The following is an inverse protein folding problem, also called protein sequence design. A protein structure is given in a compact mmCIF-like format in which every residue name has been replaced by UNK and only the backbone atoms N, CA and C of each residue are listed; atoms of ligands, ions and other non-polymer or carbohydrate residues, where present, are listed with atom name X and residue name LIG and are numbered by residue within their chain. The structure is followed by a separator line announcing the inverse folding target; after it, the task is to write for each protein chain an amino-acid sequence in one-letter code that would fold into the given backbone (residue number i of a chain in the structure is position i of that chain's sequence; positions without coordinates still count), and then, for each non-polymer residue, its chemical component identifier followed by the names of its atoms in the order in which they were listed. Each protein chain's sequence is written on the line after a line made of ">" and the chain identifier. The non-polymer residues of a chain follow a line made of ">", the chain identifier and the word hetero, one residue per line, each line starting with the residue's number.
data_IF_242417927632
#
_entry.id   IF_242417927632
#
_cell.length_a   1.000
_cell.length_b   1.000
_cell.length_c   1.000
_cell.angle_alpha   90.00
_cell.angle_beta   90.00
_cell.angle_gamma   90.00
#
_symmetry.space_group_name_H-M   'P 1'
#
loop_
_entity.id
_entity.type
_entity.pdbx_description
1 polymer ?
#
# COMPACT_ATOMS: atom_id res chain seq x y z
N UNK A 1 19.97 -3.86 21.91
CA UNK A 1 21.16 -3.22 20.59
C UNK A 1 19.91 -2.75 19.79
N UNK A 2 19.64 -1.45 19.87
CA UNK A 2 19.31 -0.85 18.76
C UNK A 2 20.03 -1.17 17.39
N UNK A 3 19.50 -2.19 16.68
CA UNK A 3 19.77 -2.72 15.31
C UNK A 3 21.02 -1.13 14.91
N UNK A 4 22.09 -1.67 14.00
CA UNK A 4 22.85 -0.13 13.81
C UNK A 4 21.72 0.43 12.92
N UNK A 5 22.07 1.90 12.12
CA UNK A 5 20.88 2.65 11.26
C UNK A 5 21.46 1.97 9.58
N UNK A 6 20.63 1.42 8.95
CA UNK A 6 20.96 0.92 7.94
C UNK A 6 21.91 2.53 6.84
N UNK A 7 22.59 1.53 6.49
CA UNK A 7 23.72 2.31 5.55
C UNK A 7 22.94 3.46 4.59
N UNK A 8 23.14 4.75 4.88
CA UNK A 8 22.44 5.92 3.98
C UNK A 8 22.55 5.32 2.36
N UNK A 9 21.74 5.04 1.40
CA UNK A 9 22.27 4.70 0.35
C UNK A 9 21.44 5.80 -0.54
N UNK A 10 21.84 7.31 -0.64
CA UNK A 10 21.66 8.59 -1.36
C UNK A 10 20.79 8.67 -2.64
N UNK A 11 21.37 7.20 -3.35
CA UNK A 11 20.87 7.06 -4.88
C UNK A 11 19.17 6.06 -4.84
N UNK A 12 18.82 5.49 -3.49
CA UNK A 12 18.18 4.50 -3.10
C UNK A 12 16.71 5.17 -3.73
N UNK A 13 16.33 6.17 -2.39
CA UNK A 13 15.45 7.31 -2.62
C UNK A 13 15.12 7.90 -3.90
N UNK A 14 16.44 8.50 -4.53
CA UNK A 14 16.06 9.14 -5.90
C UNK A 14 15.71 7.90 -7.16
N UNK A 15 16.39 6.83 -7.30
CA UNK A 15 16.05 6.27 -8.22
C UNK A 15 14.38 5.27 -8.14
N UNK A 16 14.10 5.13 -7.08
CA UNK A 16 12.66 5.39 -6.63
C UNK A 16 11.42 6.25 -7.16
N UNK A 17 11.83 7.28 -6.78
CA UNK A 17 11.01 8.66 -7.05
C UNK A 17 11.13 8.57 -8.71
N UNK A 18 12.39 8.44 -9.16
CA UNK A 18 12.89 9.22 -10.95
C UNK A 18 11.88 7.74 -11.51
N UNK A 19 11.63 6.78 -10.78
CA UNK A 19 11.64 5.30 -11.35
C UNK A 19 10.16 5.32 -11.48
N UNK A 20 9.04 5.64 -10.36
CA UNK A 20 7.72 6.16 -10.02
C UNK A 20 7.67 7.31 -11.20
N UNK A 21 8.11 8.36 -11.56
CA UNK A 21 7.59 9.31 -12.35
C UNK A 21 7.96 9.14 -13.54
N UNK A 22 8.93 7.98 -13.96
CA UNK A 22 8.39 7.42 -15.31
C UNK A 22 7.46 6.73 -15.62
N UNK A 23 7.45 5.60 -15.17
CA UNK A 23 5.97 4.95 -14.69
C UNK A 23 5.02 5.66 -15.38
N UNK A 24 4.67 7.09 -14.48
CA UNK A 24 3.41 7.92 -14.60
C UNK A 24 3.62 7.96 -16.08
N UNK A 25 4.85 8.95 -16.55
CA UNK A 25 4.73 9.47 -18.06
C UNK A 25 4.00 8.26 -18.61
N UNK A 26 4.72 7.51 -18.79
CA UNK A 26 4.63 5.99 -19.41
C UNK A 26 2.96 5.87 -19.95
N UNK A 27 2.73 5.76 -18.50
CA UNK A 27 1.36 5.52 -18.37
C UNK A 27 0.59 6.74 -18.99
N UNK A 28 0.02 7.88 -18.83
CA UNK A 28 -0.10 8.70 -19.53
C UNK A 28 -0.23 8.86 -20.84
N UNK A 29 0.76 8.71 -21.33
CA UNK A 29 1.29 8.10 -23.24
C UNK A 29 0.25 7.09 -23.40
N UNK A 30 0.14 6.01 -22.15
CA UNK A 30 -0.97 4.72 -23.06
C UNK A 30 0.21 3.78 -23.30
N UNK A 31 1.54 4.13 -22.74
CA UNK A 31 2.62 2.68 -23.04
C UNK A 31 2.33 1.50 -22.23
N UNK A 32 2.28 2.11 -20.81
CA UNK A 32 2.15 1.15 -19.37
C UNK A 32 0.69 0.72 -19.59
N UNK A 33 -0.52 1.29 -20.66
CA UNK A 33 -1.52 0.35 -20.50
C UNK A 33 -1.85 -0.27 -21.81
N UNK A 34 -1.26 -0.90 -22.71
CA UNK A 34 -0.76 -2.07 -23.22
C UNK A 34 0.37 -3.14 -23.84
N UNK A 35 0.20 -4.32 -23.54
CA UNK A 35 0.96 -5.26 -22.98
C UNK A 35 1.86 -4.91 -24.20
N UNK A 36 3.39 -5.10 -23.77
CA UNK A 36 4.50 -4.94 -24.69
C UNK A 36 5.61 -5.68 -24.19
N UNK A 37 6.00 -6.84 -24.47
CA UNK A 37 7.07 -7.60 -24.30
C UNK A 37 8.39 -6.06 -24.55
N UNK A 38 8.71 -5.41 -24.90
CA UNK A 38 9.94 -4.65 -25.07
C UNK A 38 10.09 -4.01 -24.03
N UNK A 39 9.21 -3.32 -22.80
CA UNK A 39 9.18 -2.86 -21.42
C UNK A 39 9.54 -3.70 -20.70
N UNK A 40 9.36 -5.19 -20.44
CA UNK A 40 9.74 -5.90 -19.31
C UNK A 40 10.69 -5.91 -18.67
N UNK A 41 11.70 -5.17 -19.22
CA UNK A 41 13.02 -5.10 -18.52
C UNK A 41 13.37 -3.91 -17.32
N UNK A 42 12.30 -2.62 -18.07
CA UNK A 42 12.51 -1.31 -17.53
C UNK A 42 11.21 -1.58 -16.65
N UNK A 43 10.03 -2.26 -16.11
CA UNK A 43 9.41 -2.75 -15.33
C UNK A 43 9.66 -3.61 -14.69
N UNK A 44 10.62 -4.67 -14.98
CA UNK A 44 10.90 -5.33 -14.01
C UNK A 44 12.88 -4.99 -13.32
N UNK A 45 13.36 -4.17 -13.75
CA UNK A 45 14.43 -3.03 -12.94
C UNK A 45 13.28 -1.98 -11.77
N UNK A 46 12.26 -1.74 -12.45
CA UNK A 46 11.80 -0.78 -11.38
C UNK A 46 10.69 -1.69 -10.69
N UNK A 47 10.39 -2.56 -10.48
CA UNK A 47 10.45 -3.63 -9.13
C UNK A 47 11.13 -4.27 -8.42
N UNK A 48 12.14 -4.06 -8.92
CA UNK A 48 13.26 -4.26 -8.50
C UNK A 48 14.14 -3.58 -7.28
N UNK A 49 14.35 -2.21 -7.70
CA UNK A 49 14.26 -1.22 -7.23
C UNK A 49 13.39 -1.22 -5.78
N UNK A 50 12.07 -1.08 -6.09
CA UNK A 50 10.58 -0.90 -5.02
C UNK A 50 11.23 -2.25 -3.69
N UNK A 51 11.00 -3.50 -4.20
CA UNK A 51 11.56 -4.46 -4.03
C UNK A 51 12.86 -4.61 -2.99
N UNK A 52 13.80 -3.83 -3.17
CA UNK A 52 15.21 -3.69 -2.53
C UNK A 52 14.93 -3.03 -1.73
N UNK A 53 14.24 -1.62 -2.19
CA UNK A 53 13.89 -0.55 -1.10
C UNK A 53 13.10 -1.08 0.12
N UNK A 54 11.90 -1.94 -0.11
CA UNK A 54 10.99 -2.61 0.41
C UNK A 54 11.57 -3.98 1.83
N UNK A 55 12.78 -4.27 1.13
CA UNK A 55 13.67 -5.47 2.11
C UNK A 55 14.59 -4.53 2.47
N UNK A 56 15.05 -3.77 2.43
CA UNK A 56 16.42 -3.12 3.16
C UNK A 56 15.83 -1.98 4.45
N UNK A 57 14.24 -1.69 4.18
CA UNK A 57 13.71 -1.01 5.21
C UNK A 57 12.82 -1.86 6.51
N UNK A 58 12.75 -3.35 6.05
CA UNK A 58 12.47 -4.34 6.73
C UNK A 58 12.98 -4.60 7.62
N UNK A 59 12.63 -4.77 9.40
CA UNK A 59 12.88 -5.10 10.37
C UNK A 59 11.92 -6.16 11.09
N UNK A 60 12.05 -7.17 12.08
CA UNK A 60 11.12 -7.85 12.41
C UNK A 60 10.33 -7.18 13.37
N UNK A 61 11.04 -6.23 14.33
CA UNK A 61 10.41 -5.82 14.66
C UNK A 61 9.14 -4.67 14.78
N UNK A 62 9.21 -4.46 13.39
CA UNK A 62 8.56 -3.48 13.06
C UNK A 62 7.20 -4.40 12.75
N UNK A 63 6.72 -5.58 13.05
CA UNK A 63 5.54 -6.28 13.12
C UNK A 63 4.87 -5.99 14.42
N UNK A 64 5.59 -5.91 15.24
CA UNK A 64 5.11 -5.06 16.49
C UNK A 64 4.35 -3.42 17.21
N UNK A 65 4.35 -3.18 15.99
CA UNK A 65 3.51 -2.23 15.40
C UNK A 65 2.73 -1.73 14.56
N UNK A 66 1.88 -1.56 14.55
CA UNK A 66 0.10 -1.99 13.53
C UNK A 66 0.31 -0.68 13.24
N UNK A 67 0.77 0.53 13.27
CA UNK A 67 0.81 1.88 12.68
C UNK A 67 2.38 1.51 11.63
N UNK A 68 2.82 0.77 11.95
CA UNK A 68 4.17 0.54 11.26
C UNK A 68 4.31 0.06 10.20
N UNK A 69 3.68 -1.28 10.35
CA UNK A 69 3.40 -2.69 9.42
C UNK A 69 2.84 -2.45 8.68
N UNK A 70 1.79 -1.73 8.81
CA UNK A 70 0.30 -0.95 8.00
C UNK A 70 1.20 -0.53 6.73
N UNK A 71 1.78 0.26 6.97
CA UNK A 71 2.90 1.20 5.80
C UNK A 71 4.07 0.42 4.75
N UNK A 72 4.76 -0.41 5.19
CA UNK A 72 5.30 -1.93 4.78
C UNK A 72 4.29 -2.48 4.12
N UNK A 73 2.95 -2.88 4.47
CA UNK A 73 2.00 -3.68 3.66
C UNK A 73 1.54 -2.76 3.04
N UNK A 74 1.33 -1.45 2.54
CA UNK A 74 1.12 -0.79 1.39
C UNK A 74 2.19 -1.04 0.31
N UNK A 75 3.74 -0.42 1.23
CA UNK A 75 4.81 -0.44 0.50
C UNK A 75 4.65 -2.20 -0.47
N UNK A 76 5.07 -2.65 0.25
CA UNK A 76 4.87 -4.20 -0.43
C UNK A 76 3.45 -4.27 -1.46
N UNK A 77 2.42 -4.08 -1.27
CA UNK A 77 1.47 -4.08 -2.35
C UNK A 77 1.92 -3.49 -3.56
N UNK A 78 2.58 -2.46 -3.53
CA UNK A 78 2.95 -1.40 -4.83
C UNK A 78 4.08 -2.31 -5.42
N UNK A 79 5.17 -2.96 -4.90
CA UNK A 79 6.22 -3.89 -5.28
C UNK A 79 5.49 -5.22 -6.44
N UNK A 80 4.30 -5.62 -5.46
CA UNK A 80 3.56 -6.60 -6.10
C UNK A 80 2.42 -6.20 -7.55
N UNK A 81 2.20 -4.99 -7.43
CA UNK A 81 1.80 -4.56 -8.60
C UNK A 81 2.80 -4.15 -9.61
N UNK A 82 3.84 -3.38 -8.96
CA UNK A 82 5.14 -3.40 -10.56
C UNK A 82 5.30 -4.70 -10.63
N UNK A 83 5.58 -5.63 -10.29
CA UNK A 83 5.98 -7.20 -10.42
C UNK A 83 4.52 -7.48 -11.27
N UNK A 84 3.38 -7.56 -10.96
CA UNK A 84 2.11 -7.47 -11.80
C UNK A 84 1.74 -7.39 -13.13
N UNK A 85 2.40 -5.72 -13.24
CA UNK A 85 2.53 -4.94 -14.39
C UNK A 85 3.81 -5.48 -15.05
N UNK A 86 4.87 -6.25 -14.52
CA UNK A 86 5.83 -6.64 -15.34
C UNK A 86 5.54 -8.36 -15.98
N UNK A 87 4.99 -9.03 -15.25
CA UNK A 87 3.95 -10.27 -15.47
C UNK A 87 3.39 -9.69 -16.43
N UNK A 88 2.23 -9.04 -16.61
CA UNK A 88 1.69 -9.05 -17.80
C UNK A 88 1.81 -8.12 -19.09
N UNK A 89 2.88 -7.72 -18.99
CA UNK A 89 4.24 -7.13 -20.01
C UNK A 89 4.83 -8.13 -20.85
N UNK A 90 5.06 -9.41 -19.77
CA UNK A 90 5.65 -10.24 -20.21
C UNK A 90 4.41 -11.51 -20.60
N UNK A 91 3.47 -11.03 -21.09
CA UNK A 91 2.03 -12.08 -21.59
C UNK A 91 2.01 -13.32 -20.59
N UNK A 92 2.41 -13.15 -19.41
CA UNK A 92 2.19 -13.89 -18.16
C UNK A 92 0.56 -13.33 -17.33
N UNK A 93 0.29 -12.55 -17.62
CA UNK A 93 -1.42 -12.33 -17.34
C UNK A 93 -2.18 -11.70 -18.24
N UNK A 94 -3.40 -12.29 -18.58
CA UNK A 94 -4.32 -11.93 -19.29
C UNK A 94 -4.47 -10.55 -19.42
N UNK A 95 -4.18 -10.00 -18.22
CA UNK A 95 -4.46 -8.44 -18.35
C UNK A 95 -3.91 -7.36 -17.33
N UNK A 96 -3.68 -6.26 -17.33
CA UNK A 96 -3.23 -5.25 -16.54
C UNK A 96 -4.05 -4.87 -15.22
N UNK A 97 -5.18 -5.49 -14.96
CA UNK A 97 -6.47 -4.94 -13.80
C UNK A 97 -5.83 -5.97 -12.68
N UNK A 98 -5.19 -6.59 -12.82
CA UNK A 98 -4.96 -7.34 -11.34
C UNK A 98 -3.28 -6.55 -10.33
N UNK A 99 -2.90 -5.94 -11.81
CA UNK A 99 -1.55 -5.19 -11.11
C UNK A 99 -1.99 -3.48 -10.66
N UNK A 100 -3.05 -2.98 -11.36
CA UNK A 100 -3.88 -1.87 -11.03
C UNK A 100 -4.54 -1.92 -9.60
N UNK A 101 -5.05 -3.16 -9.58
CA UNK A 101 -6.24 -3.65 -8.12
C UNK A 101 -5.19 -3.69 -6.73
N UNK A 102 -3.86 -4.03 -7.62
CA UNK A 102 -2.93 -4.43 -6.45
C UNK A 102 -2.56 -3.03 -5.65
N UNK A 103 -1.81 -1.94 -6.55
CA UNK A 103 -1.36 -0.64 -6.91
C UNK A 103 -2.84 0.11 -6.03
N UNK A 104 -3.99 0.64 -6.21
CA UNK A 104 -4.66 1.22 -5.96
C UNK A 104 -5.63 0.57 -4.59
N UNK A 105 -5.60 -0.54 -4.60
CA UNK A 105 -6.67 -1.17 -3.42
C UNK A 105 -5.16 -1.37 -2.02
N UNK A 106 -4.53 -2.11 -2.87
CA UNK A 106 -3.71 -2.40 -1.57
C UNK A 106 -2.80 -1.77 -1.46
N UNK A 107 -1.99 -0.60 -2.33
CA UNK A 107 -0.88 0.63 -2.00
C UNK A 107 -1.74 1.60 -1.54
N UNK A 108 -2.40 2.30 -2.23
CA UNK A 108 -2.83 3.60 -2.00
C UNK A 108 -3.71 3.42 -1.05
N UNK A 109 -4.87 2.66 -1.21
CA UNK A 109 -5.87 2.69 -0.16
C UNK A 109 -5.63 2.31 1.21
N UNK A 110 -3.91 1.32 1.01
CA UNK A 110 -3.28 0.35 2.28
C UNK A 110 -2.76 2.00 2.88
N UNK A 111 -1.99 2.54 2.50
CA UNK A 111 -1.40 3.69 2.87
C UNK A 111 -1.96 5.03 3.05
N UNK A 112 -2.97 5.15 2.55
CA UNK A 112 -4.08 6.39 3.06
C UNK A 112 -4.37 6.09 4.36
N UNK A 113 -4.70 4.65 4.59
CA UNK A 113 -5.39 4.12 5.88
C UNK A 113 -4.60 4.14 6.65
N UNK A 114 -3.33 3.52 6.77
CA UNK A 114 -2.49 3.66 7.48
C UNK A 114 -2.05 5.48 8.14
N UNK A 115 -1.66 6.09 7.37
CA UNK A 115 -1.47 7.59 7.29
C UNK A 115 -2.65 7.93 7.92
N UNK A 116 -3.75 7.99 7.24
CA UNK A 116 -5.08 8.81 8.26
C UNK A 116 -5.07 8.32 10.25
N UNK A 117 -4.54 6.80 10.37
CA UNK A 117 -5.12 6.49 11.86
C UNK A 117 -3.72 7.34 12.40
N UNK A 118 -2.43 7.23 11.56
CA UNK A 118 -1.40 7.43 12.45
C UNK A 118 -1.61 9.08 12.84
N UNK A 119 -1.78 10.21 11.58
CA UNK A 119 -2.01 11.61 11.82
C UNK A 119 -3.15 11.70 12.57
N UNK A 120 -4.55 11.25 12.26
CA UNK A 120 -5.80 11.21 13.59
C UNK A 120 -5.34 11.34 14.90
N UNK A 121 -4.37 10.15 15.42
CA UNK A 121 -3.86 10.15 16.79
C UNK A 121 -2.69 11.24 17.04
N UNK A 122 -1.62 11.63 16.02
CA UNK A 122 -1.10 12.78 16.34
C UNK A 122 -1.67 14.62 16.48
N UNK A 123 -2.59 14.74 15.56
CA UNK A 123 -3.65 16.03 15.69
C UNK A 123 -4.45 15.86 17.28
N UNK A 124 -5.14 14.67 17.31
CA UNK A 124 -5.61 14.43 18.94
C UNK A 124 -4.79 14.38 19.83
N UNK A 125 -3.58 14.46 19.91
CA UNK A 125 -2.36 14.52 20.98
C UNK A 125 -2.67 13.08 21.94
N UNK A 126 -2.71 12.06 20.98
CA UNK A 126 -3.22 10.85 21.60
C UNK A 126 -2.22 10.19 21.29
N UNK A 127 -1.50 8.97 22.05
CA UNK A 127 -0.35 8.11 21.60
C UNK A 127 -0.61 7.53 20.76
N UNK A 128 0.64 7.51 20.08
CA UNK A 128 0.41 6.75 18.75
C UNK A 128 0.62 4.80 18.38
N UNK A 129 -0.41 4.68 19.42
CA UNK A 129 -1.13 3.08 19.92
C UNK A 129 -1.96 3.01 19.45
N UNK A 130 -2.68 2.83 18.17
CA UNK A 130 -3.82 2.47 17.21
C UNK A 130 -4.80 1.93 18.44
N UNK A 131 -6.48 2.10 18.42
CA UNK A 131 -7.51 0.81 19.05
C UNK A 131 -6.96 -0.68 18.13
N UNK A 132 -6.97 -1.58 18.88
CA UNK A 132 -6.93 -2.90 18.22
C UNK A 132 -7.42 -3.34 17.09
N UNK A 133 -9.09 -2.78 17.33
CA UNK A 133 -9.80 -2.88 15.98
C UNK A 133 -9.51 -2.08 14.56
N UNK A 134 -8.64 -1.09 14.64
CA UNK A 134 -7.33 -0.97 13.89
C UNK A 134 -6.28 -1.96 12.86
N UNK A 135 -5.89 -2.71 13.63
CA UNK A 135 -5.24 -3.88 13.02
C UNK A 135 -6.01 -4.66 12.41
N UNK A 136 -7.35 -4.87 12.55
CA UNK A 136 -8.42 -5.32 11.73
C UNK A 136 -8.84 -4.96 10.48
N UNK A 137 -8.73 -3.60 10.76
CA UNK A 137 -9.01 -2.32 9.81
C UNK A 137 -8.03 -2.83 8.60
N UNK A 138 -6.58 -2.55 8.87
CA UNK A 138 -5.38 -3.03 7.90
C UNK A 138 -5.84 -3.92 7.35
N UNK A 139 -5.64 -5.31 7.85
CA UNK A 139 -5.98 -6.43 7.30
C UNK A 139 -7.18 -6.57 6.13
N UNK A 140 -8.34 -5.84 7.05
CA UNK A 140 -9.47 -5.95 5.61
C UNK A 140 -8.78 -5.29 4.65
N UNK A 141 -8.45 -4.68 4.69
CA UNK A 141 -7.87 -3.55 3.12
C UNK A 141 -7.31 -4.88 2.76
N UNK A 142 -5.87 -4.89 2.98
CA UNK A 142 -5.08 -5.64 2.18
C UNK A 142 -5.63 -7.30 1.44
N UNK A 143 -6.88 -7.68 2.76
CA UNK A 143 -7.66 -9.01 2.11
C UNK A 143 -8.15 -8.40 0.90
N UNK A 144 -9.09 -7.13 1.04
CA UNK A 144 -9.85 -6.68 0.30
C UNK A 144 -9.26 -6.69 -1.43
N UNK A 145 -7.32 -6.26 -1.39
CA UNK A 145 -6.88 -6.25 -2.22
C UNK A 145 -6.49 -8.05 -3.23
N UNK A 146 -6.49 -8.21 -2.03
CA UNK A 146 -6.10 -9.84 -2.05
C UNK A 146 -6.98 -10.53 -3.37
N UNK A 147 -8.31 -10.40 -2.03
CA UNK A 147 -9.30 -11.10 -3.09
C UNK A 147 -9.61 -10.61 -4.53
N UNK A 148 -9.47 -9.58 -4.47
CA UNK A 148 -9.56 -8.49 -6.20
C UNK A 148 -8.85 -9.13 -7.16
N UNK A 149 -6.91 -9.29 -6.71
CA UNK A 149 -6.03 -9.84 -7.51
C UNK A 149 -5.97 -11.43 -7.89
N UNK A 150 -6.59 -11.91 -7.03
CA UNK A 150 -6.55 -13.56 -7.30
C UNK A 150 -7.73 -14.09 -7.84
N UNK A 151 -9.12 -12.69 -7.87
CA UNK A 151 -10.09 -13.85 -8.31
C UNK A 151 -10.81 -12.83 -9.55
N UNK A 152 -10.37 -11.88 -9.92
CA UNK A 152 -10.63 -10.94 -10.84
C UNK A 152 -10.80 -11.99 -12.38
N UNK A 153 -9.98 -13.10 -12.49
CA UNK A 153 -10.18 -13.62 -13.49
C UNK A 153 -10.98 -14.86 -12.79
N UNK A 154 -10.94 -15.86 -12.28
CA UNK A 154 -11.89 -16.89 -12.16
C UNK A 154 -13.57 -16.45 -11.99
N UNK A 155 -13.59 -15.44 -11.34
CA UNK A 155 -14.76 -15.48 -10.48
C UNK A 155 -15.51 -13.70 -10.54
N UNK A 156 -15.37 -12.88 -11.20
CA UNK A 156 -15.03 -11.28 -11.52
C UNK A 156 -16.29 -10.71 -10.48
N UNK A 157 -17.30 -10.89 -10.98
CA UNK A 157 -18.31 -10.14 -9.98
C UNK A 157 -18.61 -10.80 -8.63
N UNK A 158 -18.22 -12.15 -8.22
CA UNK A 158 -17.82 -12.36 -6.45
C UNK A 158 -16.81 -11.32 -5.81
N UNK A 159 -15.70 -11.71 -6.86
CA UNK A 159 -14.58 -10.58 -6.72
C UNK A 159 -14.91 -9.27 -6.29
N UNK A 160 -15.54 -8.94 -7.22
CA UNK A 160 -15.78 -7.40 -6.47
C UNK A 160 -16.82 -7.50 -5.25
N UNK A 161 -17.99 -7.90 -5.36
CA UNK A 161 -19.10 -8.16 -3.92
C UNK A 161 -17.86 -8.25 -2.61
N UNK A 162 -17.13 -9.41 -2.78
CA UNK A 162 -16.28 -9.93 -1.53
C UNK A 162 -15.31 -8.65 -1.56
N UNK A 163 -14.72 -8.00 -2.61
CA UNK A 163 -13.52 -7.45 -2.43
C UNK A 163 -14.23 -5.97 -1.94
N UNK A 164 -15.15 -5.47 -2.13
CA UNK A 164 -16.07 -4.27 -1.50
C UNK A 164 -16.04 -4.53 -0.29
N UNK A 165 -16.81 -5.81 0.06
CA UNK A 165 -17.17 -5.96 1.38
C UNK A 165 -16.06 -6.04 2.46
N UNK A 166 -15.04 -6.23 2.11
CA UNK A 166 -13.50 -6.18 3.58
C UNK A 166 -12.96 -4.85 3.24
N UNK A 167 -13.28 -3.93 1.90
CA UNK A 167 -13.01 -2.69 1.92
C UNK A 167 -13.80 -1.46 2.79
N UNK A 168 -15.29 -1.74 2.66
CA UNK A 168 -16.39 -0.82 3.77
C UNK A 168 -15.94 -1.48 4.95
N UNK A 169 -15.72 -2.59 5.27
CA UNK A 169 -15.44 -2.84 6.45
C UNK A 169 -14.14 -2.24 6.83
N UNK A 170 -13.16 -2.31 6.79
CA UNK A 170 -11.90 -2.00 7.07
C UNK A 170 -12.30 -0.23 6.80
N UNK A 171 -12.84 0.35 6.62
CA UNK A 171 -12.79 1.90 6.01
C UNK A 171 -14.08 2.60 7.72
N UNK A 172 -14.63 1.33 7.71
CA UNK A 172 -16.12 1.62 8.86
C UNK A 172 -15.58 1.64 9.96
N UNK A 173 -14.33 0.72 10.48
CA UNK A 173 -14.09 0.13 11.52
C UNK A 173 -13.06 1.75 11.60
N UNK A 174 -12.03 2.29 10.83
CA UNK A 174 -11.55 3.20 10.99
C UNK A 174 -12.36 4.40 11.05
N UNK A 175 -13.30 4.43 10.96
CA UNK A 175 -14.47 6.06 10.91
C UNK A 175 -14.98 5.69 12.56
N UNK A 176 -15.52 4.39 12.75
CA UNK A 176 -16.42 3.87 14.00
C UNK A 176 -14.91 4.19 15.11
N UNK A 177 -13.40 3.81 15.14
CA UNK A 177 -12.42 3.82 16.30
C UNK A 177 -11.81 5.30 15.96
N UNK A 178 -11.98 6.47 15.26
CA UNK A 178 -11.10 7.51 15.19
C UNK A 178 -12.05 8.58 14.77
N UNK A 179 -13.37 8.88 14.42
CA UNK A 179 -14.50 10.11 14.60
C UNK A 179 -14.88 10.49 15.82
N UNK A 180 -14.54 9.70 16.59
CA UNK A 180 -14.91 10.10 18.17
C UNK A 180 -13.90 10.56 18.65
N UNK A 181 -12.61 10.01 18.21
CA UNK A 181 -11.60 11.20 19.01
C UNK A 181 -11.36 12.32 18.06
N UNK A 182 -11.84 12.73 17.17
CA UNK A 182 -11.55 13.91 15.96
C UNK A 182 -12.59 15.09 17.04
N UNK A 183 -13.47 14.28 17.31
CA UNK A 183 -14.94 15.36 17.58
C UNK A 183 -15.17 15.19 19.46
N UNK A 184 -13.82 15.31 19.81
CA UNK A 184 -13.77 15.58 21.32
C UNK A 184 -12.39 16.66 21.42
N UNK A 185 -12.16 17.33 22.30
CA UNK A 185 -11.06 18.33 22.45
C UNK A 185 -9.90 17.20 22.69
N UNK A 186 -8.43 18.11 22.01
CA UNK A 186 -7.45 17.34 22.31
C UNK A 186 -7.03 17.11 23.91
N UNK A 187 -6.22 16.35 23.78
CA UNK A 187 -5.75 15.99 25.11
C UNK A 187 -4.70 16.56 26.12
N UNK A 188 -4.40 17.42 24.95
CA UNK A 188 -3.11 18.23 25.64
C UNK A 188 -3.63 19.78 25.80
N UNK A 189 -4.71 19.70 25.91
CA UNK A 189 -5.73 21.03 25.77
C UNK A 189 -5.05 22.46 24.92
N UNK A 190 -4.83 21.81 24.00
CA UNK A 190 -4.61 23.10 22.94
C UNK A 190 -5.78 23.19 21.83
N UNK A 191 -5.76 24.69 21.18
CA UNK A 191 -6.70 24.50 20.00
C UNK A 191 -6.32 23.36 18.98
N UNK A 192 -7.34 22.66 18.51
CA UNK A 192 -7.82 21.77 17.50
C UNK A 192 -8.66 20.87 17.64
#
# INVERSE_FOLDING_TARGET
>A
GLAAPVSEAPWLPRSAIVSLLLLAILAAQGIALAPDPRWVPLFGVITAVHGWRAARWFHPGILRVPLLWSLHLGHLWLVVALGGLTAWHAGLLANGGAALHAFTIGGVGGLILAMMARVSLGHTARPLSPPGLMTIAFLFVALSAGVRVALIGPAPRFAVAVSAGFWCAGFLLFIGCYAPMLFRPRLDGRAG
#
